data_IF_850232369456
#
_entry.id   IF_850232369456
#
_cell.length_a   1.000
_cell.length_b   1.000
_cell.length_c   1.000
_cell.angle_alpha   90.00
_cell.angle_beta   90.00
_cell.angle_gamma   90.00
#
_symmetry.space_group_name_H-M   'P 1'
#
loop_
_entity.id
_entity.type
_entity.pdbx_description
1 polymer ?
#
# COMPACT_ATOMS: atom_id res chain seq x y z
N UNK A 1 13.81 1.93 -11.88
CA UNK A 1 12.53 2.56 -12.27
C UNK A 1 12.28 3.19 -13.07
N UNK A 2 11.36 2.93 -14.36
CA UNK A 2 11.12 4.18 -15.33
C UNK A 2 10.02 5.00 -14.40
N UNK A 3 10.05 6.79 -14.96
CA UNK A 3 9.47 7.60 -14.25
C UNK A 3 8.50 7.15 -14.94
N UNK A 4 6.73 8.11 -14.69
CA UNK A 4 5.84 8.45 -15.62
C UNK A 4 5.68 9.70 -15.73
N UNK A 5 4.78 10.02 -17.07
CA UNK A 5 5.05 11.66 -17.24
C UNK A 5 4.29 12.28 -16.10
N UNK A 6 4.50 13.47 -16.01
CA UNK A 6 3.82 14.82 -15.30
C UNK A 6 2.59 14.81 -15.43
N UNK A 7 2.07 14.28 -17.01
CA UNK A 7 0.41 14.22 -17.05
C UNK A 7 0.10 13.20 -16.16
N UNK A 8 0.69 12.43 -16.78
CA UNK A 8 -0.15 10.56 -15.81
C UNK A 8 -0.18 10.82 -14.26
N UNK A 9 1.00 11.40 -13.69
CA UNK A 9 0.63 11.68 -11.96
C UNK A 9 -0.29 12.63 -11.80
N UNK A 10 -0.16 13.70 -12.58
CA UNK A 10 -1.88 14.92 -12.30
C UNK A 10 -2.69 14.00 -12.67
N UNK A 11 -2.78 13.24 -13.63
CA UNK A 11 -3.84 12.37 -13.80
C UNK A 11 -3.98 11.27 -12.64
N UNK A 12 -3.35 10.83 -12.20
CA UNK A 12 -4.00 9.64 -10.99
C UNK A 12 -4.50 10.60 -10.03
N UNK A 13 -3.56 11.55 -9.72
CA UNK A 13 -4.04 12.54 -8.35
C UNK A 13 -4.99 12.70 -8.54
N UNK A 14 -5.60 13.19 -9.70
CA UNK A 14 -6.93 13.55 -9.98
C UNK A 14 -8.20 13.03 -9.59
N UNK A 15 -7.78 11.56 -10.36
CA UNK A 15 -8.90 10.46 -10.15
C UNK A 15 -8.82 10.03 -8.73
N UNK A 16 -7.40 10.05 -7.83
CA UNK A 16 -7.79 9.77 -6.45
C UNK A 16 -8.07 10.37 -5.59
N UNK A 17 -8.17 11.80 -6.09
CA UNK A 17 -9.02 12.92 -5.13
C UNK A 17 -10.65 12.73 -5.43
N UNK A 18 -11.06 12.64 -6.71
CA UNK A 18 -12.46 13.02 -7.10
C UNK A 18 -13.73 10.89 -6.68
N UNK A 19 -12.48 10.08 -6.46
CA UNK A 19 -12.86 8.56 -6.11
C UNK A 19 -13.69 8.67 -4.17
N UNK A 20 -13.17 8.68 -3.66
CA UNK A 20 -13.29 9.29 -2.29
C UNK A 20 -12.22 9.87 -1.05
N UNK A 21 -13.15 9.33 0.28
CA UNK A 21 -12.02 10.15 1.44
C UNK A 21 -10.46 8.83 1.63
N UNK A 22 -10.50 7.89 1.59
CA UNK A 22 -9.51 7.12 1.15
C UNK A 22 -8.65 7.54 0.59
N UNK A 23 -9.52 7.57 -1.10
CA UNK A 23 -8.32 7.75 -2.14
C UNK A 23 -7.75 9.15 -2.16
N UNK A 24 -8.67 10.40 -1.68
CA UNK A 24 -8.24 11.83 -1.22
C UNK A 24 -7.12 11.63 -0.42
N UNK A 25 -7.12 10.80 0.76
CA UNK A 25 -6.20 10.84 1.57
C UNK A 25 -4.87 10.46 1.10
N UNK A 26 -5.20 9.46 0.18
CA UNK A 26 -3.54 8.66 -0.06
C UNK A 26 -3.16 9.97 -1.50
N UNK A 27 -4.11 10.61 -2.41
CA UNK A 27 -3.67 11.72 -2.67
C UNK A 27 -3.12 13.04 -2.57
N UNK A 28 -3.25 13.52 -1.06
CA UNK A 28 -3.26 14.21 -0.47
C UNK A 28 -1.53 14.03 -0.02
N UNK A 29 -1.36 12.79 0.39
CA UNK A 29 0.00 12.71 1.15
C UNK A 29 0.92 12.12 0.13
N UNK A 30 0.28 11.99 -1.09
CA UNK A 30 1.33 11.77 -2.17
C UNK A 30 2.10 13.21 -2.84
N UNK A 31 1.15 13.63 -2.86
CA UNK A 31 1.13 15.41 -3.35
C UNK A 31 2.06 16.28 -2.27
N UNK A 32 2.34 16.18 -0.97
CA UNK A 32 2.50 16.80 -0.04
C UNK A 32 3.76 16.41 0.13
N UNK A 33 4.14 14.62 0.10
CA UNK A 33 5.75 14.95 0.29
C UNK A 33 6.26 14.46 -1.09
N UNK A 34 5.55 14.25 -2.19
CA UNK A 34 6.17 14.81 -3.47
C UNK A 34 6.73 13.16 -3.73
N UNK A 35 5.54 12.07 -3.53
CA UNK A 35 5.70 11.28 -3.84
C UNK A 35 6.00 10.31 -5.33
N UNK A 36 7.25 10.23 -5.77
CA UNK A 36 7.01 9.42 -7.39
C UNK A 36 6.74 8.06 -7.67
N UNK A 37 5.86 8.21 -8.70
CA UNK A 37 5.61 7.41 -9.01
C UNK A 37 5.71 6.98 -10.52
N UNK A 38 6.00 5.86 -10.50
CA UNK A 38 7.26 4.87 -11.89
C UNK A 38 6.83 3.17 -11.79
N UNK A 39 7.31 2.98 -13.02
CA UNK A 39 7.42 1.81 -13.85
C UNK A 39 8.92 0.57 -13.33
N UNK A 40 8.33 -0.84 -12.67
CA UNK A 40 9.41 -1.59 -12.43
C UNK A 40 8.72 -2.93 -12.23
N UNK A 41 9.80 -3.59 -13.03
CA UNK A 41 9.10 -5.04 -12.91
C UNK A 41 9.21 -5.74 -11.28
N UNK A 42 8.44 -6.57 -11.41
CA UNK A 42 7.50 -7.31 -9.44
C UNK A 42 7.20 -8.24 -10.08
N UNK A 43 6.82 -9.21 -9.05
CA UNK A 43 5.85 -10.12 -8.80
C UNK A 43 4.44 -9.75 -8.51
N UNK A 44 4.56 -8.18 -7.85
CA UNK A 44 3.14 -8.01 -7.06
C UNK A 44 2.45 -6.86 -8.15
N UNK A 45 1.40 -6.25 -8.26
CA UNK A 45 0.81 -5.23 -8.79
C UNK A 45 1.53 -3.75 -8.33
N UNK A 46 1.88 -3.84 -7.49
CA UNK A 46 2.93 -2.48 -6.75
C UNK A 46 3.55 -2.64 -5.79
N UNK A 47 4.61 -1.73 -5.41
CA UNK A 47 5.26 -1.65 -3.90
C UNK A 47 5.72 -0.46 -3.72
N UNK A 48 6.36 -0.22 -2.39
CA UNK A 48 6.56 1.06 -1.88
C UNK A 48 8.27 0.90 -1.70
N UNK A 49 8.79 1.73 -1.58
CA UNK A 49 10.49 1.93 -2.17
C UNK A 49 11.20 2.47 -0.17
N UNK A 50 11.88 1.98 0.46
CA UNK A 50 12.81 2.67 1.70
C UNK A 50 13.28 3.93 0.96
N UNK A 51 13.20 4.43 0.04
CA UNK A 51 13.83 5.56 -0.50
C UNK A 51 12.24 6.47 -0.56
N UNK A 52 11.34 6.09 -0.68
CA UNK A 52 9.84 6.94 -0.66
C UNK A 52 9.05 6.72 -1.89
N UNK A 53 9.34 6.00 -2.73
CA UNK A 53 8.48 5.90 -4.01
C UNK A 53 7.39 4.53 -4.14
N UNK A 54 6.42 5.20 -5.05
CA UNK A 54 5.82 3.78 -5.07
C UNK A 54 6.03 3.31 -6.80
N UNK A 55 6.31 1.78 -7.11
CA UNK A 55 6.50 1.27 -8.33
C UNK A 55 5.33 0.54 -8.30
N UNK A 56 5.18 0.55 -9.86
CA UNK A 56 3.87 0.03 -10.31
C UNK A 56 4.59 -1.30 -11.06
N UNK A 57 3.77 -2.37 -11.25
CA UNK A 57 3.85 -3.20 -12.38
C UNK A 57 3.26 -2.83 -13.72
N UNK A 58 4.37 -3.03 -14.88
CA UNK A 58 3.98 -2.78 -15.88
C UNK A 58 2.65 -3.02 -16.61
N UNK A 59 2.33 -4.21 -16.15
CA UNK A 59 0.89 -4.38 -16.91
C UNK A 59 -0.58 -3.47 -15.89
N UNK A 60 0.13 -3.10 -15.16
CA UNK A 60 -1.06 -2.15 -14.11
C UNK A 60 -1.19 -0.75 -13.53
N UNK A 61 -0.53 -0.06 -14.88
CA UNK A 61 -0.89 1.08 -15.35
C UNK A 61 -1.66 2.22 -16.01
N UNK A 62 -2.27 1.13 -16.31
CA UNK A 62 -4.21 2.21 -17.08
C UNK A 62 -4.90 2.99 -15.86
N UNK A 63 -5.08 4.08 -16.10
CA UNK A 63 -5.42 5.17 -15.46
C UNK A 63 -6.87 4.82 -15.42
N UNK A 64 -7.58 4.22 -16.41
CA UNK A 64 -8.89 3.39 -16.00
C UNK A 64 -9.22 2.16 -15.86
N UNK A 65 -8.10 1.94 -14.99
CA UNK A 65 -8.36 0.71 -14.39
C UNK A 65 -8.57 0.97 -12.76
N UNK A 66 -9.48 0.80 -12.22
CA UNK A 66 -9.91 1.34 -10.99
C UNK A 66 -9.06 0.58 -9.76
N UNK A 67 -8.78 -0.80 -10.32
CA UNK A 67 -7.46 -1.59 -9.63
C UNK A 67 -6.21 -1.06 -9.08
N UNK A 68 -5.79 -0.04 -10.11
CA UNK A 68 -4.72 0.61 -10.31
C UNK A 68 -4.52 1.48 -8.85
N UNK A 69 -5.71 2.30 -8.87
CA UNK A 69 -5.68 3.43 -7.11
C UNK A 69 -6.15 2.74 -6.46
N UNK A 70 -6.86 1.82 -6.52
CA UNK A 70 -6.58 0.79 -5.08
C UNK A 70 -5.43 0.37 -4.24
N UNK A 71 -4.14 -0.16 -5.22
CA UNK A 71 -2.95 -0.40 -5.32
C UNK A 71 -2.31 0.85 -4.89
N UNK A 72 -2.52 1.83 -5.53
CA UNK A 72 -1.38 3.32 -4.82
C UNK A 72 -2.05 3.32 -4.00
N UNK A 73 -3.11 3.56 -3.64
CA UNK A 73 -3.71 3.65 -1.94
C UNK A 73 -2.89 2.96 -0.78
N UNK A 74 -3.07 1.34 -0.94
CA UNK A 74 -2.44 0.26 -0.16
C UNK A 74 -0.89 1.02 -0.23
N UNK A 75 -0.07 1.23 -0.90
CA UNK A 75 1.79 1.04 -1.54
C UNK A 75 1.43 2.77 -0.58
N UNK A 76 0.68 3.87 -0.66
CA UNK A 76 0.68 4.95 0.36
C UNK A 76 0.61 5.27 1.69
N UNK A 77 -0.36 3.87 2.15
CA UNK A 77 -0.69 3.51 3.47
C UNK A 77 0.45 3.26 3.62
N UNK A 78 1.52 2.66 3.11
CA UNK A 78 2.41 2.14 3.61
C UNK A 78 4.21 2.89 4.03
N UNK A 79 4.00 4.36 3.11
CA UNK A 79 4.75 5.19 3.06
C UNK A 79 4.83 5.60 3.94
N UNK A 80 2.97 6.65 4.47
CA UNK A 80 2.68 6.64 5.85
C UNK A 80 3.21 6.22 7.23
N UNK A 81 2.35 5.17 7.18
CA UNK A 81 3.16 4.05 8.41
C UNK A 81 4.70 4.07 8.68
N UNK A 82 5.34 3.87 7.68
CA UNK A 82 6.64 3.88 7.74
C UNK A 82 7.01 2.47 8.14
N UNK A 83 8.37 2.19 7.41
CA UNK A 83 8.79 0.93 7.42
C UNK A 83 8.59 0.19 8.51
N UNK A 84 8.85 0.47 9.55
CA UNK A 84 9.00 -0.66 10.99
C UNK A 84 7.86 -0.97 11.42
N UNK A 85 6.74 -0.25 10.57
CA UNK A 85 4.94 -0.56 10.74
C UNK A 85 4.67 -1.56 9.61
N UNK A 86 4.94 -1.07 8.57
CA UNK A 86 4.87 -1.38 6.86
C UNK A 86 5.04 -2.89 7.04
N UNK A 87 6.02 -3.15 7.15
CA UNK A 87 6.74 -4.58 7.37
C UNK A 87 6.65 -5.74 7.88
N UNK A 88 5.16 -5.33 8.91
CA UNK A 88 4.65 -6.04 9.69
C UNK A 88 3.11 -6.78 9.66
N UNK A 89 2.76 -7.82 9.70
CA UNK A 89 1.21 -8.73 9.36
C UNK A 89 0.37 -7.18 9.41
N UNK A 90 0.10 -6.46 10.85
CA UNK A 90 -0.42 -5.07 11.23
C UNK A 90 -0.46 -4.24 10.34
N UNK A 91 1.19 -3.77 10.20
CA UNK A 91 1.44 -2.61 8.83
C UNK A 91 0.28 -3.15 7.86
N UNK A 92 0.34 -4.29 6.96
CA UNK A 92 -0.33 -5.41 5.71
C UNK A 92 -1.84 -5.37 6.38
N UNK A 93 -2.17 -5.70 7.28
CA UNK A 93 -3.50 -5.66 7.62
C UNK A 93 -4.29 -3.86 7.40
N UNK A 94 -3.89 -2.84 7.80
CA UNK A 94 -4.06 -1.71 7.80
C UNK A 94 -3.92 -1.17 5.78
N UNK A 95 -2.62 -1.54 5.56
CA UNK A 95 -2.72 -1.67 3.96
C UNK A 95 -4.05 -2.54 3.12
N UNK A 96 -4.46 -3.36 3.69
CA UNK A 96 -5.18 -4.08 2.95
C UNK A 96 -6.52 -3.45 3.40
N UNK A 97 -6.79 -3.16 4.45
CA UNK A 97 -8.40 -2.16 4.60
C UNK A 97 -8.42 -0.87 4.02
N UNK A 98 -7.02 -0.05 3.69
CA UNK A 98 -7.07 1.03 3.18
C UNK A 98 -7.59 1.14 1.50
N UNK A 99 -7.30 -0.18 1.21
CA UNK A 99 -7.52 -0.98 -0.06
C UNK A 99 -8.33 -1.21 -0.50
N UNK A 100 -9.34 -1.88 0.47
CA UNK A 100 -10.78 -2.84 0.48
C UNK A 100 -11.64 -1.15 0.55
N UNK A 101 -11.44 -0.46 1.39
CA UNK A 101 -12.29 1.42 0.99
C UNK A 101 -12.00 1.67 -0.40
N UNK A 102 -10.64 2.06 -0.41
CA UNK A 102 -10.55 2.61 -1.85
C UNK A 102 -11.25 1.70 -2.71
N UNK A 103 -11.61 0.10 -2.90
CA UNK A 103 -12.10 -0.32 -3.68
C UNK A 103 -13.97 -0.09 -3.55
N UNK A 104 -14.70 0.19 -2.26
CA UNK A 104 -15.69 0.62 -2.15
C UNK A 104 -16.27 1.99 -2.43
N UNK A 105 -15.41 3.18 -2.44
CA UNK A 105 -15.67 3.82 -2.86
C UNK A 105 -16.18 4.79 -4.27
N UNK A 106 -15.81 4.08 -5.19
CA UNK A 106 -16.63 3.93 -6.40
C UNK A 106 -17.76 3.78 -6.67
N UNK A 107 -18.49 2.32 -5.66
CA UNK A 107 -19.39 1.71 -5.15
C UNK A 107 -18.78 0.37 -5.98
N UNK A 108 -17.11 -0.18 -6.36
CA UNK A 108 -17.31 -1.50 -6.38
C UNK A 108 -17.01 -2.68 -5.41
N UNK A 109 -17.63 -3.35 -5.91
CA UNK A 109 -17.76 -4.62 -5.00
C UNK A 109 -16.14 -5.61 -4.84
N UNK A 110 -15.69 -5.93 -4.23
CA UNK A 110 -14.77 -6.92 -3.52
C UNK A 110 -15.12 -8.12 -3.41
N UNK A 111 -15.09 -9.31 -4.32
CA UNK A 111 -15.91 -10.07 -4.62
C UNK A 111 -15.16 -11.53 -3.57
N UNK A 112 -13.94 -11.29 -3.02
CA UNK A 112 -12.75 -12.06 -2.37
C UNK A 112 -13.46 -12.08 -0.91
N UNK A 113 -14.45 -13.08 -0.48
CA UNK A 113 -14.59 -13.43 1.41
C UNK A 113 -13.50 -12.97 1.90
N UNK A 114 -12.06 -13.36 1.47
CA UNK A 114 -11.16 -12.66 2.73
C UNK A 114 -10.65 -11.57 3.16
N UNK A 115 -11.28 -11.33 1.83
CA UNK A 115 -11.13 -9.58 2.60
C UNK A 115 -12.68 -8.66 3.42
N UNK A 116 -13.26 -9.39 3.22
CA UNK A 116 -14.76 -8.82 4.04
C UNK A 116 -14.48 -8.98 5.02
N UNK A 117 -13.56 -10.87 5.47
CA UNK A 117 -13.42 -10.90 6.99
C UNK A 117 -11.62 -9.66 7.65
N UNK A 118 -11.00 -9.86 6.36
CA UNK A 118 -10.43 -9.11 6.76
C UNK A 118 -10.52 -7.58 7.59
N UNK A 119 -11.41 -7.27 6.42
CA UNK A 119 -11.92 -5.35 7.29
C UNK A 119 -12.70 -5.34 8.63
N UNK A 120 -13.23 -6.76 8.63
CA UNK A 120 -14.33 -7.01 9.96
C UNK A 120 -13.45 -7.10 11.19
N UNK A 121 -12.17 -7.35 11.13
CA UNK A 121 -11.33 -7.31 12.26
C UNK A 121 -11.16 -6.31 13.58
N UNK A 122 -11.18 -6.27 14.28
CA UNK A 122 -10.81 -5.04 15.56
C UNK A 122 -10.24 -4.09 14.96
N UNK A 123 -9.97 -2.89 15.04
CA UNK A 123 -8.93 -1.72 14.46
C UNK A 123 -7.67 -1.88 15.68
N UNK A 124 -7.73 -2.42 16.23
CA UNK A 124 -6.91 -2.88 17.57
C UNK A 124 -7.09 -3.94 17.75
N UNK A 125 -6.23 -4.59 16.62
CA UNK A 125 -6.07 -6.60 16.75
C UNK A 125 -5.56 -7.08 17.66
N UNK A 126 -5.87 -8.31 18.61
CA UNK A 126 -4.68 -9.09 19.12
C UNK A 126 -4.10 -9.74 18.22
N UNK A 127 -3.19 -10.42 19.16
CA UNK A 127 -2.43 -11.27 18.68
C UNK A 127 -3.11 -12.29 17.74
N UNK A 128 -4.10 -13.17 17.87
CA UNK A 128 -4.83 -13.79 17.64
C UNK A 128 -5.33 -13.36 16.16
N UNK A 129 -6.02 -12.43 16.58
CA UNK A 129 -6.77 -11.36 15.24
C UNK A 129 -5.42 -11.67 14.45
N UNK A 130 -4.24 -11.13 14.09
CA UNK A 130 -3.47 -10.90 13.64
C UNK A 130 -2.78 -11.99 12.71
N UNK A 131 -2.76 -12.90 13.76
CA UNK A 131 -2.21 -14.54 13.08
C UNK A 131 -3.56 -15.23 12.29
N UNK A 132 -4.65 -14.72 12.56
CA UNK A 132 -5.86 -14.69 11.84
C UNK A 132 -5.62 -13.94 9.93
N UNK A 133 -5.61 -12.54 10.43
CA UNK A 133 -5.18 -11.73 9.61
C UNK A 133 -4.24 -12.20 8.74
N UNK A 134 -2.91 -12.70 8.69
CA UNK A 134 -2.01 -13.43 8.38
C UNK A 134 -2.60 -14.36 7.12
N UNK A 135 -3.10 -15.88 8.18
CA UNK A 135 -4.25 -16.74 7.49
C UNK A 135 -5.21 -16.09 6.26
N UNK A 136 -6.15 -15.74 5.99
CA UNK A 136 -6.40 -14.41 5.15
C UNK A 136 -5.25 -14.23 4.28
N UNK A 137 -5.08 -13.62 4.64
CA UNK A 137 -3.81 -12.83 3.18
C UNK A 137 -3.26 -13.71 2.30
N UNK A 138 -2.58 -15.01 2.96
CA UNK A 138 -2.34 -16.06 2.60
C UNK A 138 -3.89 -16.74 1.58
N UNK A 139 -4.48 -16.76 2.16
CA UNK A 139 -5.70 -17.72 1.25
C UNK A 139 -6.62 -16.73 0.09
N UNK A 140 -5.79 -15.54 0.09
CA UNK A 140 -6.18 -14.51 -0.64
C UNK A 140 -5.41 -14.12 -2.03
N UNK A 141 -4.15 -13.79 -1.67
CA UNK A 141 -2.89 -13.58 -2.32
C UNK A 141 -1.88 -14.64 -2.58
N UNK A 142 -2.20 -15.85 -2.00
CA UNK A 142 -1.20 -17.43 -2.20
C UNK A 142 0.04 -16.95 -1.15
N UNK A 143 0.71 -18.07 -1.18
CA UNK A 143 1.97 -17.95 -0.61
C UNK A 143 3.50 -17.11 -0.93
N UNK A 144 2.96 -16.56 -2.40
CA UNK A 144 3.74 -15.35 -3.16
C UNK A 144 4.09 -14.33 -2.30
N UNK A 145 2.62 -14.28 -1.59
CA UNK A 145 3.09 -12.71 -0.83
C UNK A 145 3.72 -13.00 0.29
N UNK A 146 4.43 -13.28 0.29
CA UNK A 146 5.65 -13.82 1.80
C UNK A 146 5.18 -13.21 3.21
N UNK A 147 3.88 -12.63 3.33
CA UNK A 147 3.66 -12.43 4.43
C UNK A 147 3.73 -12.94 6.01
N UNK A 148 4.04 -14.48 5.64
CA UNK A 148 4.90 -14.95 6.59
C UNK A 148 6.26 -15.01 6.77
N UNK A 149 6.63 -14.08 6.23
CA UNK A 149 7.91 -13.75 7.17
C UNK A 149 8.10 -12.55 7.77
N UNK A 150 6.74 -11.71 7.56
CA UNK A 150 6.72 -10.79 8.13
C UNK A 150 6.38 -10.83 10.04
N UNK A 151 7.35 -10.46 10.86
CA UNK A 151 6.06 -9.97 12.31
C UNK A 151 5.15 -10.02 12.53
N UNK A 152 4.36 -10.53 13.59
CA UNK A 152 3.19 -9.67 13.58
C UNK A 152 3.12 -8.30 13.77
N UNK A 153 4.29 -7.70 14.67
CA UNK A 153 4.10 -6.45 15.59
C UNK A 153 4.97 -6.18 15.25
N UNK A 154 5.67 -4.09 14.91
CA UNK A 154 7.10 -3.92 15.31
C UNK A 154 8.39 -4.46 16.24
N UNK A 155 9.62 -5.03 15.58
CA UNK A 155 10.10 -5.76 16.30
C UNK A 155 11.86 -5.19 16.60
N UNK A 156 13.03 -5.27 16.91
CA UNK A 156 13.75 -4.37 16.81
C UNK A 156 14.17 -4.81 15.03
N UNK A 157 14.56 -5.70 14.49
CA UNK A 157 14.89 -5.44 13.14
C UNK A 157 13.68 -4.54 12.48
N UNK A 158 12.79 -4.51 12.44
CA UNK A 158 11.73 -3.62 11.85
C UNK A 158 11.88 -2.20 12.24
N UNK A 159 11.90 -2.02 13.23
CA UNK A 159 12.38 -0.68 13.71
C UNK A 159 14.03 -0.09 13.56
N UNK A 160 15.06 -1.34 13.31
CA UNK A 160 16.06 -0.59 12.70
C UNK A 160 16.18 -0.29 10.86
N UNK A 161 15.21 -1.16 10.13
CA UNK A 161 14.70 -0.83 8.76
C UNK A 161 13.89 0.62 8.72
N UNK A 162 13.14 1.24 9.70
CA UNK A 162 12.58 1.98 10.08
C UNK A 162 13.22 3.03 10.16
N UNK A 163 14.60 3.22 10.56
CA UNK A 163 15.83 4.03 11.16
C UNK A 163 16.47 4.01 9.39
N UNK A 164 16.75 3.07 8.89
CA UNK A 164 17.62 3.25 7.85
C UNK A 164 16.67 4.26 6.54
N UNK A 165 15.01 3.89 6.37
CA UNK A 165 13.94 4.60 5.89
C UNK A 165 14.51 6.33 5.92
N UNK A 166 14.24 6.52 6.96
CA UNK A 166 14.27 7.79 8.07
C UNK A 166 15.59 8.49 7.44
N UNK A 167 16.58 7.40 7.12
CA UNK A 167 17.77 8.42 6.43
C UNK A 167 17.56 8.51 5.22
N UNK A 168 17.41 7.25 4.28
CA UNK A 168 17.29 7.11 3.02
C UNK A 168 16.02 8.21 2.25
N UNK A 169 15.42 8.76 3.20
CA UNK A 169 14.11 9.77 2.21
C UNK A 169 14.62 11.05 2.77
N UNK A 170 15.24 10.86 4.07
CA UNK A 170 16.06 12.78 3.98
C UNK A 170 17.13 12.68 3.17
N UNK A 171 18.10 12.04 2.22
CA UNK A 171 18.71 12.13 1.31
C UNK A 171 18.00 11.98 0.15
N UNK A 172 16.78 11.27 -0.47
CA UNK A 172 16.41 11.28 -1.75
C UNK A 172 15.52 12.85 -2.37
N UNK A 173 16.54 13.03 -3.38
CA UNK A 173 16.37 13.58 -4.31
C UNK A 173 14.36 14.39 -4.17
N UNK A 174 14.11 15.34 -3.87
CA UNK A 174 12.53 15.96 -3.83
C UNK A 174 12.30 16.22 -5.24
N UNK A 175 11.31 15.80 -6.28
CA UNK A 175 10.77 16.54 -7.18
C UNK A 175 10.40 17.93 -7.05
#
# INVERSE_FOLDING_TARGET
MKPMSAEWHAGVLARLRAAGPYCRHAAEFIAAHKIRIGLSRQRTGARWTLDGRIELHPATHCLSDPHLLTLIVHEATHLEQGAAYALTVAGELDGWRAQYHAYTEPGLAVADPHWQELVRLPQIPSTADLRRARALMLASAGRGYLIWLLPLRPNPLTRLVGRAQRMAWKEAPRA
#
